data_IF_661201843196
#
_entry.id   IF_661201843196
#
_cell.length_a   1.000
_cell.length_b   1.000
_cell.length_c   1.000
_cell.angle_alpha   90.00
_cell.angle_beta   90.00
_cell.angle_gamma   90.00
#
_symmetry.space_group_name_H-M   'P 1'
#
loop_
_entity.id
_entity.type
_entity.pdbx_description
1 polymer ?
#
# COMPACT_ATOMS: atom_id res chain seq x y z
N UNK A 1 17.70 -55.56 -49.16
CA UNK A 1 16.53 -54.31 -49.11
C UNK A 1 15.55 -53.91 -49.06
N UNK A 2 15.60 -53.33 -47.90
CA UNK A 2 14.59 -52.94 -46.73
C UNK A 2 14.85 -52.03 -45.76
N UNK A 3 16.27 -51.69 -45.63
CA UNK A 3 16.91 -50.09 -44.86
C UNK A 3 16.10 -49.60 -45.83
N UNK A 4 15.04 -48.33 -45.56
CA UNK A 4 14.41 -47.13 -46.28
C UNK A 4 13.14 -47.65 -46.54
N UNK A 5 11.85 -47.87 -45.63
CA UNK A 5 11.01 -47.56 -45.33
C UNK A 5 10.41 -47.71 -43.75
N UNK A 6 9.63 -47.07 -43.29
CA UNK A 6 10.12 -45.77 -43.01
C UNK A 6 9.10 -44.96 -41.58
N UNK A 7 9.92 -45.00 -40.48
CA UNK A 7 9.72 -43.62 -39.95
C UNK A 7 8.37 -42.86 -39.84
N UNK A 8 6.99 -43.92 -39.84
CA UNK A 8 5.70 -43.23 -39.43
C UNK A 8 5.06 -44.39 -38.07
N UNK A 9 5.85 -44.92 -37.61
CA UNK A 9 5.00 -45.59 -36.48
C UNK A 9 5.55 -45.68 -35.32
N UNK A 10 6.11 -44.87 -34.87
CA UNK A 10 7.13 -44.64 -33.34
C UNK A 10 6.81 -43.41 -32.98
N UNK A 11 5.65 -42.78 -32.95
CA UNK A 11 5.37 -41.16 -32.63
C UNK A 11 4.00 -40.84 -31.97
N UNK A 12 3.49 -41.73 -31.35
CA UNK A 12 2.53 -41.70 -30.90
C UNK A 12 1.71 -42.16 -29.34
N UNK A 13 2.61 -42.58 -28.57
CA UNK A 13 2.57 -43.43 -27.68
C UNK A 13 3.48 -43.39 -26.63
N UNK A 14 4.36 -42.16 -26.40
CA UNK A 14 4.92 -42.21 -25.27
C UNK A 14 5.12 -40.51 -25.06
N UNK A 15 3.72 -39.83 -25.12
CA UNK A 15 3.68 -38.52 -24.46
C UNK A 15 2.68 -37.67 -23.60
N UNK A 16 2.34 -39.01 -22.82
CA UNK A 16 1.45 -39.04 -21.81
C UNK A 16 2.02 -38.56 -20.31
N UNK A 17 3.63 -38.64 -20.26
CA UNK A 17 4.50 -38.65 -18.73
C UNK A 17 4.66 -37.59 -18.26
N UNK A 18 4.35 -36.34 -18.98
CA UNK A 18 4.72 -34.89 -19.17
C UNK A 18 4.27 -33.83 -19.11
N UNK A 19 3.28 -33.97 -18.48
CA UNK A 19 2.13 -32.26 -18.42
C UNK A 19 1.65 -32.75 -17.37
N UNK A 20 1.88 -32.85 -16.11
CA UNK A 20 1.26 -32.23 -14.99
C UNK A 20 2.28 -31.86 -13.71
N UNK A 21 3.35 -30.74 -14.51
CA UNK A 21 4.20 -30.02 -13.65
C UNK A 21 3.46 -28.23 -14.40
N UNK A 22 2.25 -28.74 -13.59
CA UNK A 22 1.32 -27.45 -13.81
C UNK A 22 1.41 -27.15 -12.04
N UNK A 23 1.75 -26.60 -11.71
CA UNK A 23 2.11 -25.60 -10.18
C UNK A 23 2.88 -24.41 -9.93
N UNK A 24 3.11 -23.72 -11.27
CA UNK A 24 4.22 -22.78 -11.11
C UNK A 24 4.09 -21.69 -12.06
N UNK A 25 2.82 -21.56 -12.80
CA UNK A 25 1.75 -20.57 -14.05
C UNK A 25 0.84 -19.60 -13.27
N UNK A 26 0.24 -19.66 -12.12
CA UNK A 26 -0.17 -18.40 -11.39
C UNK A 26 0.28 -16.99 -11.33
N UNK A 27 1.68 -17.28 -10.48
CA UNK A 27 2.32 -16.00 -10.28
C UNK A 27 2.84 -15.47 -11.90
N UNK A 28 3.07 -16.38 -13.00
CA UNK A 28 2.98 -15.75 -14.12
C UNK A 28 2.42 -14.80 -14.79
N UNK A 29 0.76 -15.44 -14.48
CA UNK A 29 -0.42 -14.50 -15.09
C UNK A 29 -0.73 -13.09 -14.07
N UNK A 30 -0.59 -13.23 -13.15
CA UNK A 30 -0.36 -12.15 -12.43
C UNK A 30 0.14 -10.91 -13.28
N UNK A 31 1.42 -10.77 -13.18
CA UNK A 31 2.29 -10.40 -14.24
C UNK A 31 2.13 -10.08 -15.87
N UNK A 32 1.59 -10.87 -16.11
CA UNK A 32 0.75 -10.23 -17.72
C UNK A 32 -0.52 -9.92 -17.52
N UNK A 33 -1.07 -9.63 -16.36
CA UNK A 33 -2.57 -8.52 -16.34
C UNK A 33 -2.00 -6.91 -15.87
N UNK A 34 -0.43 -7.06 -15.04
CA UNK A 34 -0.30 -5.57 -15.10
C UNK A 34 0.49 -5.32 -16.17
N UNK A 35 -0.06 -4.22 -17.22
CA UNK A 35 0.25 -3.97 -18.63
C UNK A 35 1.50 -3.26 -18.13
N UNK A 36 2.77 -4.18 -18.86
CA UNK A 36 4.15 -4.42 -18.48
C UNK A 36 4.49 -2.53 -18.50
N UNK A 37 5.61 -2.43 -17.77
CA UNK A 37 5.81 -0.94 -16.96
C UNK A 37 6.92 -0.44 -18.60
N UNK A 38 6.98 -0.97 -19.43
CA UNK A 38 7.59 -0.57 -21.04
C UNK A 38 6.50 0.31 -21.57
N UNK A 39 5.53 -0.31 -21.74
CA UNK A 39 4.26 0.17 -22.35
C UNK A 39 4.01 1.49 -21.50
N UNK A 40 4.39 1.61 -20.16
CA UNK A 40 3.93 3.09 -19.87
C UNK A 40 5.20 4.35 -19.80
N UNK A 41 6.11 3.30 -20.58
CA UNK A 41 7.48 4.20 -21.14
C UNK A 41 7.36 4.33 -22.46
N UNK A 42 6.41 3.88 -22.92
CA UNK A 42 5.82 4.22 -24.49
C UNK A 42 5.39 5.30 -24.80
N UNK A 43 4.19 5.90 -23.80
CA UNK A 43 3.64 7.02 -23.71
C UNK A 43 4.20 8.45 -23.04
N UNK A 44 4.48 9.24 -24.05
CA UNK A 44 5.42 10.48 -23.02
C UNK A 44 4.39 11.03 -22.11
N UNK A 45 3.24 10.90 -22.57
CA UNK A 45 2.70 11.75 -21.54
C UNK A 45 2.56 10.81 -19.90
N UNK A 46 2.32 9.66 -19.64
CA UNK A 46 2.62 8.88 -18.91
C UNK A 46 3.53 9.04 -17.92
N UNK A 47 5.16 9.08 -18.42
CA UNK A 47 5.81 9.09 -17.84
C UNK A 47 5.63 10.98 -17.04
N UNK A 48 5.15 12.21 -17.69
CA UNK A 48 5.35 12.88 -17.15
C UNK A 48 4.59 13.08 -15.69
N UNK A 49 3.10 12.10 -15.93
CA UNK A 49 2.26 11.89 -14.68
C UNK A 49 2.95 11.14 -13.64
N UNK A 50 3.37 10.07 -13.51
CA UNK A 50 4.27 9.39 -12.66
C UNK A 50 5.19 10.22 -12.23
N UNK A 51 6.03 10.66 -13.03
CA UNK A 51 7.26 11.70 -12.83
C UNK A 51 7.05 12.71 -11.53
N UNK A 52 5.74 13.46 -11.70
CA UNK A 52 4.88 14.85 -11.21
C UNK A 52 4.50 13.65 -9.73
N UNK A 53 4.11 12.52 -9.75
CA UNK A 53 3.53 11.53 -8.52
C UNK A 53 4.27 11.75 -7.80
N UNK A 54 5.38 11.34 -8.22
CA UNK A 54 6.76 10.78 -7.39
C UNK A 54 7.66 12.34 -6.58
N UNK A 55 7.45 12.83 -7.66
CA UNK A 55 8.34 14.70 -7.04
C UNK A 55 6.89 14.89 -5.87
N UNK A 56 5.88 14.35 -6.01
CA UNK A 56 5.11 15.07 -4.80
C UNK A 56 5.26 14.48 -3.34
N UNK A 57 5.59 12.81 -3.84
CA UNK A 57 5.65 11.99 -2.16
C UNK A 57 6.48 12.36 -1.42
N UNK A 58 7.73 12.67 -2.12
CA UNK A 58 9.21 13.48 -1.39
C UNK A 58 8.71 14.13 -0.10
N UNK A 59 7.58 15.13 0.35
CA UNK A 59 7.64 15.63 1.37
C UNK A 59 6.47 15.02 2.18
N UNK A 60 5.72 14.20 1.89
CA UNK A 60 5.14 13.68 2.74
C UNK A 60 5.68 12.23 3.09
N UNK A 61 6.88 11.82 2.71
CA UNK A 61 7.48 10.97 3.32
C UNK A 61 7.80 10.74 4.65
N UNK A 62 8.02 11.70 5.52
CA UNK A 62 7.64 11.87 6.75
C UNK A 62 6.72 11.67 7.87
N UNK A 63 5.49 12.28 6.93
CA UNK A 63 4.07 11.85 8.30
C UNK A 63 3.96 10.07 7.74
N UNK A 64 4.09 9.88 6.41
CA UNK A 64 4.10 8.15 6.39
C UNK A 64 4.82 7.44 7.13
N UNK A 65 6.10 8.01 7.45
CA UNK A 65 6.92 6.85 8.79
C UNK A 65 6.45 6.93 9.94
N UNK A 66 6.13 8.09 10.43
CA UNK A 66 5.42 8.28 11.70
C UNK A 66 3.97 7.18 11.60
N UNK A 67 2.94 7.30 10.63
CA UNK A 67 1.94 6.81 10.97
C UNK A 67 2.27 5.25 10.35
N UNK A 68 2.75 4.75 9.57
CA UNK A 68 3.66 3.27 9.91
C UNK A 68 4.24 2.99 10.95
N UNK A 69 5.12 3.46 11.93
CA UNK A 69 5.61 3.35 13.22
C UNK A 69 4.38 3.45 14.40
N UNK A 70 3.27 4.00 14.37
CA UNK A 70 1.96 3.71 14.91
C UNK A 70 1.46 2.75 14.35
N UNK A 71 1.10 2.55 13.17
CA UNK A 71 0.60 1.45 12.98
C UNK A 71 1.17 -0.38 13.27
N UNK A 72 2.56 -0.27 13.61
CA UNK A 72 3.30 -1.13 14.08
C UNK A 72 2.90 -1.28 15.76
N UNK A 73 3.01 -0.18 16.18
CA UNK A 73 3.06 -0.26 17.62
C UNK A 73 1.59 -0.77 18.24
N UNK A 74 0.02 -0.23 17.39
CA UNK A 74 -1.14 -0.45 17.62
C UNK A 74 -1.04 -2.34 17.08
N UNK A 75 -0.14 -2.38 16.53
CA UNK A 75 -0.33 -3.79 15.24
C UNK A 75 0.65 -5.33 16.27
N UNK A 76 1.27 -4.88 17.37
CA UNK A 76 1.73 -5.73 18.46
C UNK A 76 1.02 -5.76 20.00
N UNK A 77 -0.33 -4.44 20.09
CA UNK A 77 -0.70 -4.77 21.37
C UNK A 77 -1.98 -5.35 20.75
N UNK A 78 -2.13 -5.94 19.29
CA UNK A 78 -3.36 -6.72 19.06
C UNK A 78 -3.56 -8.03 19.52
N UNK A 79 -4.56 -8.38 20.57
CA UNK A 79 -4.79 -9.64 20.84
C UNK A 79 -4.84 -10.40 19.60
N UNK A 80 -5.11 -12.35 20.15
CA UNK A 80 -5.48 -13.00 19.65
C UNK A 80 -6.79 -13.25 19.56
N UNK A 81 -7.17 -13.89 18.52
CA UNK A 81 -8.62 -14.19 17.91
C UNK A 81 -8.88 -15.65 17.55
N UNK A 82 -9.19 -16.27 18.09
CA UNK A 82 -10.01 -17.49 18.21
C UNK A 82 -11.62 -17.78 18.68
N UNK A 83 -11.96 -18.80 17.70
CA UNK A 83 -13.31 -19.01 17.75
C UNK A 83 -13.74 -20.27 17.82
N UNK A 84 -14.58 -21.12 18.43
CA UNK A 84 -15.12 -22.38 18.61
C UNK A 84 -15.97 -21.96 17.32
N UNK A 85 -15.97 -23.16 16.14
CA UNK A 85 -16.98 -23.45 14.81
C UNK A 85 -17.95 -24.75 15.08
N UNK A 86 -19.06 -24.70 15.37
CA UNK A 86 -19.86 -25.45 15.34
C UNK A 86 -21.37 -25.39 15.56
N UNK A 87 -22.20 -26.26 15.68
CA UNK A 87 -23.85 -26.36 15.79
C UNK A 87 -23.71 -25.41 16.83
N UNK A 88 -23.92 -25.98 18.02
CA UNK A 88 -24.14 -25.41 19.52
C UNK A 88 -22.90 -25.27 20.42
N UNK A 89 -22.57 -23.67 20.01
CA UNK A 89 -21.29 -23.37 20.91
C UNK A 89 -21.56 -22.89 22.52
N UNK A 90 -22.71 -22.77 23.37
CA UNK A 90 -23.04 -22.24 23.69
C UNK A 90 -22.60 -22.57 25.16
N UNK A 91 -21.99 -24.18 25.24
CA UNK A 91 -21.64 -24.19 26.72
C UNK A 91 -20.14 -24.71 26.31
N UNK A 92 -19.20 -24.04 25.28
CA UNK A 92 -18.18 -24.50 24.99
C UNK A 92 -17.39 -23.42 25.63
N UNK A 93 -16.60 -23.52 26.57
CA UNK A 93 -15.47 -22.04 27.18
C UNK A 93 -14.31 -22.43 26.80
N UNK A 94 -13.72 -23.47 26.27
CA UNK A 94 -12.29 -23.65 26.04
C UNK A 94 -12.22 -24.39 25.10
N UNK A 95 -11.14 -24.58 24.24
CA UNK A 95 -10.24 -25.03 22.92
C UNK A 95 -10.65 -26.65 23.71
N UNK A 96 -10.11 -27.20 24.55
CA UNK A 96 -10.26 -28.41 24.64
C UNK A 96 -11.65 -28.87 24.62
N UNK A 97 -13.15 -28.14 25.41
CA UNK A 97 -13.96 -28.52 24.75
C UNK A 97 -14.87 -28.45 23.69
N UNK A 98 -14.43 -27.84 22.87
CA UNK A 98 -14.70 -27.16 21.24
C UNK A 98 -14.08 -28.68 20.69
N UNK A 99 -13.13 -28.94 20.98
CA UNK A 99 -12.26 -30.51 20.33
C UNK A 99 -12.72 -31.66 21.23
N UNK A 100 -12.99 -31.64 22.17
CA UNK A 100 -14.35 -32.77 22.59
C UNK A 100 -15.41 -32.93 22.03
N UNK A 101 -16.02 -31.75 21.41
CA UNK A 101 -17.44 -31.78 21.27
C UNK A 101 -17.09 -32.10 19.53
N UNK A 102 -16.09 -32.49 19.02
CA UNK A 102 -15.76 -32.53 17.36
C UNK A 102 -16.36 -31.19 16.62
N UNK A 103 -15.88 -30.12 17.19
CA UNK A 103 -15.67 -28.88 16.56
C UNK A 103 -15.01 -28.56 16.37
N UNK A 104 -14.67 -26.83 15.29
CA UNK A 104 -13.30 -26.80 14.65
C UNK A 104 -12.93 -25.77 15.46
N UNK A 105 -11.91 -25.28 16.37
CA UNK A 105 -11.17 -24.21 16.89
C UNK A 105 -10.49 -23.73 15.86
N UNK A 106 -10.60 -21.84 14.87
CA UNK A 106 -10.29 -21.61 13.79
C UNK A 106 -10.20 -20.15 14.21
N UNK A 107 -9.51 -19.80 13.84
CA UNK A 107 -8.80 -17.95 13.64
C UNK A 107 -9.78 -17.43 12.99
N UNK A 108 -10.00 -16.32 13.40
CA UNK A 108 -10.72 -15.12 12.63
C UNK A 108 -9.93 -14.62 11.58
N UNK A 109 -10.22 -14.30 10.23
CA UNK A 109 -9.92 -13.76 9.19
C UNK A 109 -8.84 -12.86 9.32
N UNK A 110 -9.23 -11.74 10.01
CA UNK A 110 -8.58 -10.55 10.51
C UNK A 110 -8.19 -10.91 11.89
N UNK A 111 -6.68 -11.05 12.25
CA UNK A 111 -6.32 -11.22 13.47
C UNK A 111 -4.88 -10.37 13.39
N UNK A 112 -4.20 -10.62 14.93
CA UNK A 112 -2.74 -10.14 15.04
C UNK A 112 -1.72 -11.22 15.44
N UNK A 113 -1.43 -12.01 15.44
CA UNK A 113 -0.93 -13.39 14.96
C UNK A 113 0.46 -12.89 14.89
N UNK A 114 0.75 -12.13 13.95
CA UNK A 114 1.68 -12.05 12.89
C UNK A 114 2.12 -10.58 12.54
N UNK A 115 3.01 -9.92 12.27
CA UNK A 115 2.70 -8.10 11.93
C UNK A 115 2.25 -8.25 10.30
N UNK A 116 2.18 -8.92 9.67
CA UNK A 116 1.90 -9.43 8.36
C UNK A 116 0.23 -8.98 8.66
N UNK A 117 -0.26 -10.09 8.93
CA UNK A 117 -1.97 -9.92 9.66
C UNK A 117 -2.13 -9.29 10.32
N UNK A 118 -1.68 -8.85 11.36
CA UNK A 118 -1.92 -7.26 12.08
C UNK A 118 -1.79 -6.20 10.88
N UNK A 119 -0.80 -6.12 10.59
CA UNK A 119 -0.70 -4.74 9.30
C UNK A 119 -2.12 -4.88 8.34
N UNK A 120 -3.06 -6.25 7.84
CA UNK A 120 -4.00 -6.02 6.87
C UNK A 120 -5.39 -6.00 7.92
N UNK A 121 -5.35 -6.28 9.13
CA UNK A 121 -6.26 -6.40 9.92
C UNK A 121 -6.61 -4.65 10.15
N UNK A 122 -5.07 -3.62 10.63
CA UNK A 122 -5.01 -2.14 11.26
C UNK A 122 -4.85 -1.78 9.58
N UNK A 123 -5.02 -1.91 8.06
CA UNK A 123 -5.98 -1.59 7.01
C UNK A 123 -7.06 -1.52 7.03
N UNK A 124 -7.66 -2.70 6.96
CA UNK A 124 -9.16 -2.84 6.95
C UNK A 124 -9.61 -1.85 8.46
N UNK A 125 -9.23 -1.66 9.37
CA UNK A 125 -9.61 -0.84 10.49
C UNK A 125 -9.74 0.32 9.60
N UNK A 126 -8.16 1.17 9.00
CA UNK A 126 -7.94 2.39 8.87
C UNK A 126 -8.72 2.80 7.55
N UNK A 127 -9.75 1.95 7.17
CA UNK A 127 -10.58 1.95 5.66
C UNK A 127 -11.49 1.94 6.10
N UNK A 128 -11.98 1.95 7.05
CA UNK A 128 -13.37 2.11 8.07
C UNK A 128 -14.46 1.05 7.26
N UNK A 129 -14.23 -0.07 6.23
CA UNK A 129 -14.84 -0.89 5.78
C UNK A 129 -14.89 -2.66 6.52
N UNK A 130 -15.82 -3.21 7.05
CA UNK A 130 -15.70 -4.14 7.83
C UNK A 130 -15.10 -3.97 9.58
N UNK A 131 -14.73 -2.93 9.80
CA UNK A 131 -14.06 -2.18 11.08
C UNK A 131 -14.98 -2.71 12.51
N UNK A 132 -16.21 -2.93 12.14
CA UNK A 132 -17.39 -3.25 13.47
C UNK A 132 -16.73 -4.35 13.60
N UNK A 133 -16.76 -5.53 13.06
CA UNK A 133 -16.77 -6.91 13.39
C UNK A 133 -15.25 -7.01 14.09
N UNK A 134 -13.80 -6.86 13.46
CA UNK A 134 -12.91 -6.84 14.26
C UNK A 134 -13.08 -6.08 15.15
N UNK A 135 -13.58 -4.78 15.68
CA UNK A 135 -13.96 -4.72 16.84
C UNK A 135 -14.58 -5.35 17.69
N UNK A 136 -16.08 -5.71 17.32
CA UNK A 136 -16.46 -6.87 18.30
C UNK A 136 -16.10 -8.50 18.50
N UNK A 137 -14.96 -8.68 17.81
CA UNK A 137 -14.15 -9.66 18.01
C UNK A 137 -13.48 -9.54 19.05
N UNK A 138 -12.76 -8.08 19.35
CA UNK A 138 -12.08 -7.67 20.50
C UNK A 138 -12.62 -7.32 21.15
N UNK A 139 -13.54 -6.84 21.48
CA UNK A 139 -14.52 -6.68 23.04
C UNK A 139 -14.83 -7.94 23.33
N UNK A 140 -15.34 -8.60 22.77
CA UNK A 140 -15.43 -9.58 23.08
C UNK A 140 -14.33 -11.03 23.90
N UNK A 141 -13.08 -10.82 23.43
CA UNK A 141 -11.80 -11.46 23.57
C UNK A 141 -11.50 -11.66 25.20
N UNK A 142 -11.47 -13.19 25.73
CA UNK A 142 -11.12 -13.32 27.16
C UNK A 142 -9.93 -13.41 27.23
N UNK A 143 -9.61 -14.52 26.40
CA UNK A 143 -7.54 -15.05 26.58
C UNK A 143 -7.74 -15.83 25.73
N UNK A 144 -6.29 -16.45 25.83
CA UNK A 144 -5.71 -17.79 25.22
C UNK A 144 -6.56 -18.50 25.16
N UNK A 145 -6.81 -19.62 24.25
CA UNK A 145 -7.36 -20.72 24.03
C UNK A 145 -8.97 -20.33 24.90
N UNK A 146 -9.65 -19.33 25.01
CA UNK A 146 -10.98 -19.00 25.61
C UNK A 146 -12.03 -18.96 24.69
N UNK A 147 -13.01 -19.13 24.73
CA UNK A 147 -14.31 -18.84 23.95
C UNK A 147 -14.17 -17.30 24.12
N UNK A 148 -14.44 -16.62 22.95
CA UNK A 148 -14.80 -15.14 23.09
C UNK A 148 -16.65 -15.29 23.85
N UNK A 149 -16.81 -14.01 24.88
CA UNK A 149 -17.87 -13.67 25.51
C UNK A 149 -18.23 -12.39 25.32
N UNK A 150 -19.33 -12.79 24.91
CA UNK A 150 -19.85 -11.40 24.80
C UNK A 150 -19.71 -9.79 25.81
N UNK A 151 -19.33 -8.64 25.17
CA UNK A 151 -18.97 -7.40 26.20
C UNK A 151 -18.02 -7.87 27.55
N UNK A 152 -17.13 -8.77 27.41
CA UNK A 152 -16.10 -9.81 28.53
C UNK A 152 -15.38 -8.39 28.56
N UNK A 153 -14.87 -7.41 27.37
CA UNK A 153 -13.81 -6.09 27.55
C UNK A 153 -14.17 -5.24 27.07
N UNK A 154 -15.28 -4.26 27.58
CA UNK A 154 -15.95 -2.88 26.74
C UNK A 154 -14.46 -1.79 26.95
N UNK A 155 -13.43 -1.58 28.05
CA UNK A 155 -12.31 -1.15 27.28
C UNK A 155 -11.44 -1.02 26.09
N UNK A 156 -11.63 -2.27 25.76
CA UNK A 156 -10.43 -2.56 24.66
C UNK A 156 -11.71 -1.54 23.02
N UNK A 157 -12.62 -1.18 23.25
CA UNK A 157 -13.33 0.01 22.39
C UNK A 157 -12.68 1.13 22.66
N UNK A 158 -12.16 1.92 23.50
CA UNK A 158 -11.48 2.92 23.51
C UNK A 158 -10.12 2.68 22.83
N UNK A 159 -9.47 1.21 22.71
CA UNK A 159 -8.00 1.28 21.88
C UNK A 159 -8.63 1.09 20.59
N UNK A 160 -9.76 0.63 19.82
CA UNK A 160 -10.11 1.12 18.77
C UNK A 160 -10.43 2.09 17.95
N UNK A 161 -11.35 3.06 18.92
CA UNK A 161 -11.56 4.50 18.65
C UNK A 161 -10.59 5.44 18.75
N UNK A 162 -9.67 5.01 19.61
CA UNK A 162 -8.54 6.18 19.28
C UNK A 162 -7.31 5.55 18.10
N UNK A 163 -7.24 4.57 17.82
CA UNK A 163 -6.34 4.20 16.33
C UNK A 163 -7.07 4.94 15.58
N UNK A 164 -8.54 4.62 15.21
CA UNK A 164 -9.64 5.37 14.51
C UNK A 164 -9.24 7.11 13.88
N UNK A 165 -8.88 7.71 15.47
CA UNK A 165 -9.32 9.09 15.30
C UNK A 165 -7.56 9.44 15.22
N UNK A 166 -6.77 8.52 15.95
CA UNK A 166 -5.00 8.94 15.20
C UNK A 166 -5.32 8.82 13.40
N UNK A 167 -5.48 7.67 13.12
CA UNK A 167 -5.60 7.78 11.64
C UNK A 167 -5.91 8.57 10.83
N UNK A 168 -7.03 8.92 11.78
CA UNK A 168 -8.61 9.99 10.38
C UNK A 168 -7.02 11.48 10.80
N UNK A 169 -6.42 11.90 11.90
CA UNK A 169 -5.95 13.00 12.11
C UNK A 169 -4.38 12.90 10.83
N UNK A 170 -3.71 11.79 10.93
CA UNK A 170 -2.97 11.49 9.81
C UNK A 170 -3.27 11.73 8.36
N UNK A 171 -4.38 10.89 8.21
CA UNK A 171 -4.97 11.39 7.10
C UNK A 171 -5.23 12.54 6.37
N UNK A 172 -5.49 13.79 7.43
CA UNK A 172 -6.09 14.99 7.49
C UNK A 172 -4.81 15.88 6.98
N UNK A 173 -4.12 15.43 8.11
CA UNK A 173 -2.59 16.19 8.09
C UNK A 173 -1.99 15.53 6.89
N UNK A 174 -1.92 14.54 5.89
CA UNK A 174 -1.28 14.22 5.05
C UNK A 174 -1.89 15.07 3.58
N UNK A 175 -3.50 15.23 3.78
CA UNK A 175 -4.17 16.07 2.94
C UNK A 175 -3.33 17.46 2.75
N UNK A 176 -3.72 17.94 4.07
CA UNK A 176 -2.96 19.53 3.94
C UNK A 176 -1.73 19.77 3.79
N UNK A 177 -0.89 18.50 4.10
CA UNK A 177 0.31 18.38 3.77
C UNK A 177 0.72 19.08 2.17
N UNK A 178 0.08 17.86 1.54
CA UNK A 178 0.17 18.43 -0.11
C UNK A 178 -0.41 19.34 -0.54
N UNK A 179 -1.56 20.14 -0.10
CA UNK A 179 -2.32 20.91 -0.84
C UNK A 179 -1.27 22.26 -0.28
N UNK A 180 -0.15 22.05 0.97
CA UNK A 180 0.63 23.15 0.97
C UNK A 180 2.07 23.05 0.55
N UNK A 181 2.29 22.21 0.22
CA UNK A 181 3.41 21.56 -0.75
C UNK A 181 3.26 22.14 -2.27
N UNK A 182 2.18 21.56 -2.99
CA UNK A 182 1.18 22.54 -4.40
C UNK A 182 1.51 24.08 -4.32
N UNK A 183 1.07 24.59 -2.94
CA UNK A 183 0.55 25.89 -3.06
C UNK A 183 2.02 26.31 -2.90
N UNK A 184 3.53 25.71 -2.36
CA UNK A 184 4.63 26.60 -2.00
C UNK A 184 5.19 26.35 -3.28
N UNK A 185 4.59 25.16 -4.47
CA UNK A 185 5.79 24.81 -5.66
C UNK A 185 4.88 25.75 -6.65
N UNK A 186 4.07 26.24 -6.70
CA UNK A 186 3.22 27.58 -7.53
C UNK A 186 3.92 28.65 -6.97
N UNK A 187 4.17 29.35 -5.89
CA UNK A 187 4.58 30.21 -5.53
C UNK A 187 6.00 30.24 -5.44
N UNK A 188 6.83 29.47 -5.82
CA UNK A 188 8.19 29.52 -5.84
C UNK A 188 8.40 29.37 -7.48
N UNK A 189 7.31 28.75 -8.09
CA UNK A 189 7.44 29.02 -9.57
C UNK A 189 7.63 30.04 -10.22
N UNK A 190 6.74 31.10 -9.71
CA UNK A 190 6.12 32.43 -10.01
C UNK A 190 7.32 33.60 -9.59
N UNK A 191 7.68 33.33 -8.32
CA UNK A 191 9.06 34.44 -7.65
C UNK A 191 10.25 33.59 -8.94
N UNK A 192 10.74 32.45 -9.32
CA UNK A 192 11.57 32.15 -10.09
C UNK A 192 11.58 32.89 -11.27
N UNK A 193 10.44 32.71 -12.17
CA UNK A 193 9.86 33.75 -13.19
C UNK A 193 10.63 35.16 -13.01
N UNK A 194 9.51 35.54 -11.92
CA UNK A 194 9.61 37.08 -11.96
C UNK A 194 11.51 37.36 -11.60
N UNK A 195 12.24 36.85 -11.23
CA UNK A 195 13.11 36.47 -11.40
C UNK A 195 13.77 36.89 -12.21
N UNK A 196 13.74 36.00 -13.09
CA UNK A 196 14.30 35.84 -14.32
C UNK A 196 14.02 36.95 -15.57
N UNK A 197 12.72 37.39 -15.49
CA UNK A 197 12.14 38.77 -16.51
C UNK A 197 12.93 39.62 -15.34
N UNK A 198 13.01 39.81 -14.06
CA UNK A 198 14.02 41.03 -13.32
C UNK A 198 15.57 41.11 -14.50
N UNK A 199 16.03 39.56 -14.15
CA UNK A 199 17.74 39.62 -14.44
C UNK A 199 17.54 40.02 -16.03
N UNK A 200 16.90 39.44 -17.29
CA UNK A 200 16.97 39.77 -18.50
C UNK A 200 16.73 41.39 -18.90
N UNK A 201 15.63 41.89 -17.75
CA UNK A 201 16.12 43.58 -17.68
C UNK A 201 17.01 44.17 -17.70
N UNK A 202 17.53 43.96 -16.34
CA UNK A 202 19.52 43.63 -15.91
C UNK A 202 20.31 43.67 -17.27
N UNK A 203 20.45 42.67 -17.63
CA UNK A 203 21.81 42.39 -19.05
C UNK A 203 21.29 43.20 -19.84
N UNK A 204 19.47 43.40 -20.55
CA UNK A 204 19.37 44.14 -21.87
C UNK A 204 19.94 45.87 -21.21
N UNK A 205 19.77 46.43 -20.04
CA UNK A 205 20.17 47.62 -19.73
C UNK A 205 21.58 48.09 -19.52
N UNK A 206 22.49 46.29 -19.02
CA UNK A 206 23.75 46.59 -19.30
C UNK A 206 24.61 46.64 -20.57
N UNK A 207 23.84 45.76 -21.33
CA UNK A 207 24.00 45.98 -22.80
C UNK A 207 23.64 47.27 -23.78
N UNK A 208 22.76 48.04 -23.37
CA UNK A 208 22.30 49.32 -23.68
C UNK A 208 23.30 50.34 -23.31
N UNK A 209 23.85 50.49 -22.36
CA UNK A 209 24.93 50.69 -21.49
C UNK A 209 26.49 51.03 -22.47
N UNK A 210 26.78 49.72 -22.91
CA UNK A 210 27.88 48.88 -23.78
C UNK A 210 27.69 49.84 -24.57
N UNK A 211 26.93 49.90 -25.49
CA UNK A 211 26.69 49.83 -26.91
C UNK A 211 27.26 51.66 -26.65
N UNK A 212 26.19 52.33 -25.91
CA UNK A 212 26.58 53.78 -26.00
C UNK A 212 27.75 54.31 -25.56
N UNK A 213 28.66 53.40 -25.03
CA UNK A 213 30.03 54.05 -24.41
C UNK A 213 31.01 53.57 -25.96
N UNK A 214 30.37 52.58 -26.68
CA UNK A 214 31.48 51.81 -27.69
C UNK A 214 31.09 52.81 -28.62
N UNK A 215 30.01 53.40 -29.06
CA UNK A 215 29.98 54.81 -29.98
C UNK A 215 30.30 56.08 -29.83
N UNK A 216 30.43 56.41 -28.23
CA UNK A 216 31.32 57.37 -28.13
C UNK A 216 32.73 57.29 -27.97
N UNK A 217 33.13 55.95 -28.26
CA UNK A 217 34.81 55.99 -27.85
C UNK A 217 35.43 56.15 -29.47
N UNK A 218 34.14 55.58 -30.14
CA UNK A 218 34.47 55.77 -32.07
C UNK A 218 34.10 56.81 -32.37
N UNK A 219 33.48 57.87 -31.82
CA UNK A 219 33.06 59.39 -32.72
C UNK A 219 34.45 60.35 -31.96
N UNK A 220 35.77 59.48 -31.12
CA UNK A 220 36.91 60.69 -30.60
C UNK A 220 37.85 60.00 -31.92
#
# INVERSE_FOLDING_TARGET
>A
MSHLTHTLQTHTRTRTHTLTHTLGLSHVRATCACVPPSVISRAPGLKLVVETLMSSLKPIGNIVVICCAFFIIFGILGGKFFVCQGEDVRNITNRSDCNQASYKWVRHKYNFDNLGQALMSLFVLASKDGWVDIMYDGLDAVGVDQQPVMNYNPWMLLYFISFLLIVAFFVLNMFVGVVVENFHKCRRSQEAEEAKIREEKRLKRMEKKRRSKEKELAGR
#
